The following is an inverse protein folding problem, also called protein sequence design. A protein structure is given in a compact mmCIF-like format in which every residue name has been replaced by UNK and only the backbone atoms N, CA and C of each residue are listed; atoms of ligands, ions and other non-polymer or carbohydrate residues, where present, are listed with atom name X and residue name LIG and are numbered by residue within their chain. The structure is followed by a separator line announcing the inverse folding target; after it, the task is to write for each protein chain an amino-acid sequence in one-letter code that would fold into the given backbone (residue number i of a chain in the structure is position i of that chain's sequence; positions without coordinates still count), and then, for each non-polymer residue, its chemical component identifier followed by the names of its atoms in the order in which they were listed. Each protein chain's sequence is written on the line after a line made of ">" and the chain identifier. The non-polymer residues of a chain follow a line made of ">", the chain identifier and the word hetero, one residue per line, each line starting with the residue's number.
data_IF_249540400874
#
_entry.id   IF_249540400874
#
_cell.length_a   1.000
_cell.length_b   1.000
_cell.length_c   1.000
_cell.angle_alpha   90.00
_cell.angle_beta   90.00
_cell.angle_gamma   90.00
#
_symmetry.space_group_name_H-M   'P 1'
#
loop_
_entity.id
_entity.type
_entity.pdbx_description
1 polymer ?
#
# COMPACT_ATOMS: atom_id res chain seq x y z
N UNK A 1 23.33 23.21 28.17
CA UNK A 1 22.29 23.45 27.00
C UNK A 1 21.91 22.20 26.80
N UNK A 2 21.06 21.42 26.97
CA UNK A 2 20.69 19.78 26.34
C UNK A 2 20.97 20.04 24.74
N UNK A 3 21.84 19.21 24.10
CA UNK A 3 21.32 18.77 22.53
C UNK A 3 20.35 17.75 22.61
N UNK A 4 19.00 18.50 22.53
CA UNK A 4 18.30 17.04 22.26
C UNK A 4 18.49 16.13 20.89
N UNK A 5 18.39 15.40 21.44
CA UNK A 5 18.68 13.77 20.15
C UNK A 5 17.70 13.91 19.18
N UNK A 6 18.37 14.46 17.98
CA UNK A 6 17.79 13.93 16.89
C UNK A 6 18.32 12.12 16.66
N UNK A 7 17.45 11.13 16.95
CA UNK A 7 17.61 9.98 16.57
C UNK A 7 18.09 9.79 14.94
N UNK A 8 19.57 9.15 15.07
CA UNK A 8 19.51 9.07 13.01
C UNK A 8 18.76 7.82 13.15
N UNK A 9 17.77 8.62 11.69
CA UNK A 9 17.05 7.80 11.51
C UNK A 9 17.58 6.70 10.22
N UNK A 10 17.94 5.73 10.05
CA UNK A 10 19.05 4.73 9.75
C UNK A 10 17.38 4.01 9.08
N UNK A 11 17.30 4.83 7.37
CA UNK A 11 16.11 3.94 6.85
C UNK A 11 17.08 3.48 6.17
N UNK A 12 16.99 1.69 5.79
CA UNK A 12 17.36 0.71 5.44
C UNK A 12 16.48 0.23 4.17
N UNK A 13 17.21 0.79 2.78
CA UNK A 13 16.44 1.07 1.50
C UNK A 13 15.76 -0.68 1.31
N UNK A 14 16.35 -1.45 1.71
CA UNK A 14 16.10 -3.16 1.33
C UNK A 14 14.94 -3.50 2.02
N UNK A 15 14.88 -3.07 3.53
CA UNK A 15 13.86 -3.32 4.50
C UNK A 15 12.86 -2.17 4.09
N UNK A 16 12.12 -1.31 3.76
CA UNK A 16 11.72 -0.52 3.41
C UNK A 16 10.54 -1.16 1.87
N UNK A 17 11.56 -1.62 1.04
CA UNK A 17 11.12 -2.26 -0.29
C UNK A 17 10.72 -3.58 -0.17
N UNK A 18 11.45 -3.81 0.82
CA UNK A 18 10.78 -5.62 1.42
C UNK A 18 9.51 -5.29 2.29
N UNK A 19 9.06 -4.40 2.87
CA UNK A 19 7.53 -4.25 3.66
C UNK A 19 7.20 -3.77 1.89
N UNK A 20 7.20 -3.08 1.63
CA UNK A 20 6.16 -2.53 0.12
C UNK A 20 5.97 -3.87 -0.61
N UNK A 21 6.56 -5.38 -0.65
CA UNK A 21 6.48 -5.94 -1.33
C UNK A 21 5.73 -6.58 -0.32
N UNK A 22 5.95 -6.65 0.81
CA UNK A 22 4.77 -7.47 1.55
C UNK A 22 3.16 -6.69 1.53
N UNK A 23 2.74 -5.29 1.35
CA UNK A 23 1.86 -4.67 1.18
C UNK A 23 1.08 -5.44 0.04
N UNK A 24 2.08 -5.03 -0.99
CA UNK A 24 1.24 -5.32 -2.34
C UNK A 24 0.59 -6.68 -2.37
N UNK A 25 1.72 -7.69 -1.79
CA UNK A 25 1.20 -9.24 -1.60
C UNK A 25 -0.55 -9.32 -1.03
N UNK A 26 -0.35 -8.30 0.47
CA UNK A 26 -1.21 -8.68 0.92
C UNK A 26 -3.02 -7.86 0.61
N UNK A 27 -2.32 -6.66 -0.05
CA UNK A 27 -2.97 -5.78 -0.92
C UNK A 27 -3.66 -6.99 -1.96
N UNK A 28 -3.47 -7.96 -2.84
CA UNK A 28 -3.48 -8.63 -3.60
C UNK A 28 -4.33 -9.68 -3.08
N UNK A 29 -3.62 -10.61 -1.98
CA UNK A 29 -4.58 -11.39 -1.71
C UNK A 29 -5.95 -10.77 -1.05
N UNK A 30 -6.20 -9.80 -0.49
CA UNK A 30 -7.25 -9.40 -0.01
C UNK A 30 -8.33 -8.87 -0.86
N UNK A 31 -7.50 -8.35 -2.33
CA UNK A 31 -8.70 -8.26 -3.30
C UNK A 31 -9.29 -9.72 -4.05
N UNK A 32 -8.74 -10.64 -4.16
CA UNK A 32 -9.06 -12.03 -4.89
C UNK A 32 -9.97 -12.36 -3.29
N UNK A 33 -10.11 -12.25 -2.28
CA UNK A 33 -10.67 -12.63 -1.22
C UNK A 33 -12.10 -12.25 -1.55
N UNK A 34 -11.90 -10.34 -1.91
CA UNK A 34 -12.46 -9.46 -1.58
C UNK A 34 -13.40 -9.91 -3.22
N UNK A 35 -13.26 -10.34 -4.09
CA UNK A 35 -13.81 -10.50 -5.30
C UNK A 35 -13.93 -12.23 -5.60
N UNK A 36 -13.55 -13.16 -4.54
CA UNK A 36 -14.46 -14.05 -4.30
C UNK A 36 -15.72 -14.24 -3.22
N UNK A 37 -15.96 -13.48 -3.11
CA UNK A 37 -17.07 -13.47 -1.85
C UNK A 37 -17.93 -12.62 -2.95
N UNK A 38 -17.67 -11.85 -3.40
CA UNK A 38 -18.41 -10.79 -4.67
C UNK A 38 -19.36 -11.87 -5.22
N UNK A 39 -17.96 -12.66 -6.11
CA UNK A 39 -18.85 -13.93 -6.94
C UNK A 39 -19.91 -14.93 -5.84
N UNK A 40 -19.59 -15.24 -5.09
CA UNK A 40 -19.56 -16.03 -4.08
C UNK A 40 -21.68 -15.63 -4.01
N UNK A 41 -21.38 -14.33 -3.36
CA UNK A 41 -22.68 -13.40 -3.38
C UNK A 41 -23.84 -13.56 -4.53
N UNK A 42 -23.07 -13.67 -5.91
CA UNK A 42 -23.68 -12.78 -6.80
C UNK A 42 -24.33 -14.91 -7.49
N UNK A 43 -23.56 -15.64 -7.17
CA UNK A 43 -23.64 -16.64 -7.52
C UNK A 43 -25.08 -17.42 -6.72
N UNK A 44 -25.18 -17.04 -5.58
CA UNK A 44 -26.46 -16.90 -4.71
C UNK A 44 -27.94 -16.49 -5.26
N UNK A 45 -27.59 -15.72 -5.66
CA UNK A 45 -28.63 -15.15 -6.54
C UNK A 45 -29.11 -14.06 -5.63
N UNK A 46 -30.93 -13.93 -5.63
CA UNK A 46 -31.96 -13.21 -5.20
C UNK A 46 -33.21 -14.01 -4.48
N UNK A 47 -32.76 -14.56 -3.46
CA UNK A 47 -33.89 -15.75 -2.59
C UNK A 47 -35.07 -14.79 -1.74
N UNK A 48 -34.97 -13.67 -2.19
CA UNK A 48 -36.25 -12.64 -2.00
C UNK A 48 -37.27 -12.88 -3.06
N UNK A 49 -38.51 -12.47 -2.96
CA UNK A 49 -39.76 -12.99 -4.16
C UNK A 49 -40.02 -11.24 -4.26
N UNK A 50 -40.88 -11.30 -5.58
CA UNK A 50 -41.85 -9.97 -5.70
C UNK A 50 -42.33 -9.32 -4.80
N UNK A 51 -42.73 -10.18 -3.74
CA UNK A 51 -43.94 -9.33 -2.71
C UNK A 51 -43.85 -8.22 -1.87
N UNK A 52 -43.97 -7.32 -1.37
CA UNK A 52 -43.78 -6.26 -0.97
C UNK A 52 -42.89 -6.33 0.45
N UNK A 53 -42.66 -7.36 1.08
CA UNK A 53 -41.67 -7.98 2.21
C UNK A 53 -40.56 -8.50 1.35
N UNK A 54 -40.68 -8.97 0.15
CA UNK A 54 -39.09 -9.40 -0.59
C UNK A 54 -38.71 -8.70 -1.40
N UNK A 55 -39.10 -7.51 -1.74
CA UNK A 55 -39.10 -6.53 -2.28
C UNK A 55 -38.48 -5.33 -1.70
N UNK A 56 -38.86 -5.13 -0.41
CA UNK A 56 -38.36 -4.43 0.72
C UNK A 56 -37.03 -5.09 1.21
N UNK A 57 -37.14 -6.48 1.77
CA UNK A 57 -36.01 -7.17 1.92
C UNK A 57 -34.68 -6.96 0.76
N UNK A 58 -35.07 -7.00 -0.35
CA UNK A 58 -33.49 -6.99 -1.54
C UNK A 58 -33.10 -5.64 -2.09
N UNK A 59 -34.35 -4.39 -1.25
CA UNK A 59 -33.48 -3.31 -1.32
C UNK A 59 -32.46 -3.07 -0.65
N UNK A 60 -32.78 -3.18 0.53
CA UNK A 60 -31.68 -2.98 1.57
C UNK A 60 -30.91 -3.89 1.67
N UNK A 61 -30.66 -5.00 1.05
CA UNK A 61 -29.82 -6.44 1.17
C UNK A 61 -28.81 -5.51 -0.02
N UNK A 62 -29.61 -5.55 -1.05
CA UNK A 62 -28.61 -4.59 -2.26
C UNK A 62 -27.87 -3.74 -2.03
N UNK A 63 -28.46 -2.72 -1.35
CA UNK A 63 -27.69 -1.49 -0.90
C UNK A 63 -26.33 -1.73 -0.06
N UNK A 64 -26.85 -2.38 0.88
CA UNK A 64 -25.62 -2.70 2.47
C UNK A 64 -24.84 -3.95 1.22
N UNK A 65 -24.99 -5.12 0.75
CA UNK A 65 -24.19 -5.71 0.32
C UNK A 65 -22.85 -4.48 -1.46
N UNK A 66 -23.76 -3.65 -1.72
CA UNK A 66 -22.75 -2.93 -2.96
C UNK A 66 -21.99 -2.20 -1.48
N UNK A 67 -22.49 -1.33 -0.56
CA UNK A 67 -21.24 -0.16 0.24
C UNK A 67 -20.40 -1.73 1.18
N UNK A 68 -20.86 -2.75 0.97
CA UNK A 68 -19.67 -3.89 1.55
C UNK A 68 -18.44 -4.28 0.35
N UNK A 69 -18.89 -4.31 -0.65
CA UNK A 69 -17.79 -4.60 -2.08
C UNK A 69 -17.23 -3.31 -2.03
N UNK A 70 -18.08 -2.21 -2.35
CA UNK A 70 -17.17 -0.92 -2.17
C UNK A 70 -15.94 -0.80 -0.92
N UNK A 71 -16.56 -0.96 0.21
CA UNK A 71 -15.28 -0.84 1.16
C UNK A 71 -14.18 -1.84 1.21
N UNK A 72 -14.61 -3.15 1.12
CA UNK A 72 -13.35 -4.17 0.31
C UNK A 72 -12.41 -3.72 -0.37
N UNK A 73 -13.58 -3.40 -1.65
CA UNK A 73 -12.48 -3.15 -2.65
C UNK A 73 -11.30 -1.70 -2.56
N UNK A 74 -11.94 -0.90 -1.94
CA UNK A 74 -11.45 0.72 -1.43
C UNK A 74 -10.51 0.16 -0.06
N UNK A 75 -10.33 -0.97 0.56
CA UNK A 75 -9.46 -1.07 1.63
C UNK A 75 -8.31 -2.14 1.10
N UNK A 76 -8.60 -2.81 -0.42
CA UNK A 76 -7.76 -3.27 -0.88
C UNK A 76 -6.39 -2.20 -1.73
N UNK A 77 -7.36 -1.51 -2.79
CA UNK A 77 -6.48 -0.15 -3.14
C UNK A 77 -5.52 0.44 -2.12
N UNK A 78 -6.44 1.02 -0.90
CA UNK A 78 -5.32 1.38 0.02
C UNK A 78 -4.16 0.84 0.42
N UNK A 79 -4.31 -0.32 0.60
CA UNK A 79 -3.19 -1.46 0.86
C UNK A 79 -1.51 -1.22 -0.13
N UNK A 80 -2.63 -1.09 -1.44
CA UNK A 80 -1.82 -1.58 -2.71
C UNK A 80 -0.83 0.39 -2.25
N UNK A 81 -1.58 1.35 -2.13
CA UNK A 81 -1.02 2.32 -2.48
C UNK A 81 0.05 2.91 -1.62
N UNK A 82 0.19 1.77 -0.38
CA UNK A 82 1.21 1.67 0.92
C UNK A 82 2.13 1.35 0.67
N UNK A 83 1.93 0.29 -0.39
CA UNK A 83 3.07 -0.52 -1.20
C UNK A 83 3.52 0.05 -2.02
N UNK A 84 3.16 1.15 -2.72
CA UNK A 84 3.83 1.39 -4.00
C UNK A 84 4.47 2.64 -3.13
N UNK A 85 4.01 3.52 -2.59
CA UNK A 85 4.63 4.73 -0.99
C UNK A 85 5.80 3.71 -0.70
N UNK A 86 5.62 2.82 0.10
CA UNK A 86 6.99 2.33 0.02
C UNK A 86 8.43 1.91 -0.37
N UNK A 87 7.56 1.47 -1.54
CA UNK A 87 8.71 1.64 -3.07
C UNK A 87 9.24 2.98 -3.44
N UNK A 88 8.16 3.71 -3.63
CA UNK A 88 8.77 4.84 -3.93
C UNK A 88 10.22 5.65 -2.58
N UNK A 89 9.72 5.55 -1.49
CA UNK A 89 10.85 5.97 -0.27
C UNK A 89 11.76 5.34 -0.79
N UNK A 90 12.28 3.79 -0.45
CA UNK A 90 13.34 3.30 -0.75
C UNK A 90 14.27 3.71 -2.44
N UNK A 91 13.33 3.97 -2.86
CA UNK A 91 13.81 4.33 -4.52
C UNK A 91 14.68 5.95 -4.29
N UNK A 92 14.02 6.64 -3.84
CA UNK A 92 14.85 7.84 -2.66
C UNK A 92 15.87 7.98 -2.31
N UNK A 93 15.66 7.20 -1.19
CA UNK A 93 16.63 6.85 -0.32
C UNK A 93 17.81 6.58 -1.40
N UNK A 94 17.92 5.50 -1.68
CA UNK A 94 18.63 4.88 -2.90
C UNK A 94 19.17 6.26 -3.94
N UNK A 95 18.64 7.16 -4.26
CA UNK A 95 18.91 7.94 -5.22
C UNK A 95 19.90 9.19 -4.31
N UNK A 96 19.88 9.63 -3.41
CA UNK A 96 19.90 9.81 -2.18
C UNK A 96 21.42 10.03 -2.19
N UNK A 97 21.61 8.68 -1.31
CA UNK A 97 22.89 8.17 -0.99
C UNK A 97 23.35 7.68 -2.39
N UNK A 98 23.66 7.65 -3.64
CA UNK A 98 24.22 7.63 -4.78
C UNK A 98 24.69 9.34 -5.08
N UNK A 99 23.92 10.38 -4.71
CA UNK A 99 24.19 11.58 -4.83
C UNK A 99 25.07 12.04 -4.30
N UNK A 100 25.34 11.76 -2.91
CA UNK A 100 25.74 12.13 -2.24
C UNK A 100 27.67 10.87 -2.04
N UNK A 101 27.54 10.16 -2.31
CA UNK A 101 28.63 9.08 -3.04
C UNK A 101 29.49 10.05 -4.19
N UNK A 102 28.49 10.28 -4.91
CA UNK A 102 29.05 10.93 -6.15
C UNK A 102 29.74 12.32 -5.78
N UNK A 103 29.03 13.53 -5.03
CA UNK A 103 30.06 14.13 -4.57
C UNK A 103 30.88 14.19 -3.78
N UNK A 104 31.13 13.12 -2.83
CA UNK A 104 32.23 13.04 -2.13
C UNK A 104 33.39 12.51 -2.97
N UNK A 105 33.21 11.63 -4.27
CA UNK A 105 34.22 11.14 -5.10
C UNK A 105 34.64 12.35 -6.06
N UNK A 106 33.86 13.62 -6.30
CA UNK A 106 34.21 14.86 -7.11
C UNK A 106 34.87 15.48 -6.18
N UNK A 107 35.14 15.65 -4.27
CA UNK A 107 35.48 16.41 -4.02
C UNK A 107 37.02 15.59 -3.14
N UNK A 108 36.73 14.66 -3.79
CA UNK A 108 38.13 13.74 -3.27
C UNK A 108 38.94 13.55 -4.60
N UNK A 109 38.54 13.80 -5.65
CA UNK A 109 39.02 13.58 -6.53
C UNK A 109 39.90 15.26 -7.05
N UNK A 110 39.16 16.54 -6.68
CA UNK A 110 39.52 17.63 -6.22
C UNK A 110 40.88 17.48 -5.52
N UNK A 111 41.07 16.97 -4.57
CA UNK A 111 42.19 17.06 -3.60
C UNK A 111 43.60 16.77 -4.26
N UNK A 112 44.41 18.17 -3.68
CA UNK A 112 45.94 18.09 -3.92
C UNK A 112 46.12 17.17 -3.44
N UNK A 113 47.45 16.03 -3.97
CA UNK A 113 48.50 15.08 -3.36
C UNK A 113 49.02 15.52 -2.20
N UNK A 114 49.00 15.15 -1.06
CA UNK A 114 49.87 15.60 0.02
C UNK A 114 50.93 14.87 -0.08
N UNK A 115 51.59 15.88 0.32
CA UNK A 115 53.74 15.24 -0.11
C UNK A 115 54.15 15.71 1.34
#
# INVERSE_FOLDING_TARGET
>A
MSNGGAGEFLIKPWEVRGEGREFEKISNDFARAAQGLEQGLTGLGTPWGGDEPGSGFGTEYTEAQGMLLAGLNGLADRLGKIGTGLHTMAESVDRADGEVSADLAKVDAGRPPVV
#
